data_IF_318165153393
#
_entry.id   IF_318165153393
#
_cell.length_a   1.000
_cell.length_b   1.000
_cell.length_c   1.000
_cell.angle_alpha   90.00
_cell.angle_beta   90.00
_cell.angle_gamma   90.00
#
_symmetry.space_group_name_H-M   'P 1'
#
loop_
_entity.id
_entity.type
_entity.pdbx_description
1 polymer ?
#
# COMPACT_ATOMS: atom_id res chain seq x y z
N UNK A 1 -23.83 -29.50 12.23
CA UNK A 1 -22.42 -28.91 12.68
C UNK A 1 -23.08 -27.54 12.43
N UNK A 2 -22.91 -26.57 13.47
CA UNK A 2 -22.85 -24.99 13.19
C UNK A 2 -21.39 -25.00 12.36
N UNK A 3 -21.38 -23.78 11.16
CA UNK A 3 -20.42 -23.81 10.65
C UNK A 3 -19.12 -23.03 11.64
N UNK A 4 -18.22 -23.03 11.98
CA UNK A 4 -17.43 -22.42 12.65
C UNK A 4 -17.46 -20.70 12.08
N UNK A 5 -16.73 -19.74 13.05
CA UNK A 5 -16.59 -18.41 12.50
C UNK A 5 -15.57 -18.16 11.37
N UNK A 6 -15.99 -17.92 10.45
CA UNK A 6 -15.07 -17.60 8.91
C UNK A 6 -14.77 -16.07 9.16
N UNK A 7 -13.40 -15.85 8.38
CA UNK A 7 -12.19 -15.10 8.51
C UNK A 7 -12.33 -13.88 8.41
N UNK A 8 -13.86 -13.25 7.80
CA UNK A 8 -14.33 -12.30 7.33
C UNK A 8 -14.77 -11.97 8.83
N UNK A 9 -15.73 -12.84 9.83
CA UNK A 9 -16.23 -12.42 11.06
C UNK A 9 -14.86 -12.39 11.91
N UNK A 10 -13.79 -13.08 11.87
CA UNK A 10 -12.85 -12.50 12.61
C UNK A 10 -11.35 -11.35 12.49
N UNK A 11 -11.80 -10.86 11.46
CA UNK A 11 -11.47 -9.63 11.01
C UNK A 11 -12.23 -8.60 11.13
N UNK A 12 -13.38 -8.56 10.96
CA UNK A 12 -14.72 -7.41 11.56
C UNK A 12 -14.23 -7.43 13.16
N UNK A 13 -14.19 -8.49 13.82
CA UNK A 13 -14.02 -8.34 15.10
C UNK A 13 -12.48 -7.44 15.40
N UNK A 14 -11.46 -8.21 14.85
CA UNK A 14 -10.23 -7.33 14.88
C UNK A 14 -9.80 -5.75 14.64
N UNK A 15 -10.52 -5.85 13.63
CA UNK A 15 -10.82 -4.25 12.97
C UNK A 15 -11.44 -3.50 14.38
N UNK A 16 -12.96 -3.86 14.83
CA UNK A 16 -13.66 -3.08 15.60
C UNK A 16 -12.73 -3.12 17.33
N UNK A 17 -11.60 -4.31 17.53
CA UNK A 17 -11.06 -4.08 18.69
C UNK A 17 -9.95 -3.42 19.12
N UNK A 18 -8.71 -3.43 18.07
CA UNK A 18 -7.61 -2.97 17.83
C UNK A 18 -7.02 -1.99 16.75
N UNK A 19 -7.66 -2.06 15.96
CA UNK A 19 -7.43 -1.68 14.66
C UNK A 19 -7.78 -0.30 14.72
N UNK A 20 -8.50 0.45 15.31
CA UNK A 20 -9.09 1.94 16.19
C UNK A 20 -9.17 2.84 14.48
N UNK A 21 -10.28 2.07 13.71
CA UNK A 21 -10.84 2.74 12.53
C UNK A 21 -11.85 3.66 13.29
N UNK A 22 -11.97 4.99 12.66
CA UNK A 22 -12.81 6.20 13.40
C UNK A 22 -13.64 6.18 12.26
N UNK A 23 -14.41 6.99 12.26
CA UNK A 23 -15.99 7.73 11.38
C UNK A 23 -15.46 7.83 10.12
N UNK A 24 -14.64 8.30 10.21
CA UNK A 24 -13.47 9.51 9.14
C UNK A 24 -13.13 8.50 8.39
N UNK A 25 -12.08 7.31 8.38
CA UNK A 25 -11.88 6.40 7.79
C UNK A 25 -12.97 5.58 6.99
N UNK A 26 -14.03 4.77 7.83
CA UNK A 26 -15.14 4.31 7.41
C UNK A 26 -15.86 5.26 6.37
N UNK A 27 -15.71 6.03 6.47
CA UNK A 27 -16.36 7.25 5.56
C UNK A 27 -15.56 7.28 4.29
N UNK A 28 -14.63 7.60 4.11
CA UNK A 28 -13.47 7.46 3.08
C UNK A 28 -14.18 6.16 2.09
N UNK A 29 -14.11 4.70 2.79
CA UNK A 29 -14.07 3.59 1.96
C UNK A 29 -15.73 3.92 1.46
N UNK A 30 -16.78 3.79 2.37
CA UNK A 30 -18.37 4.61 1.84
C UNK A 30 -18.27 5.42 0.32
N UNK A 31 -18.12 6.96 0.58
CA UNK A 31 -17.37 7.79 -0.20
C UNK A 31 -16.73 7.15 -1.63
N UNK A 32 -15.90 6.18 -1.43
CA UNK A 32 -14.94 5.69 -2.60
C UNK A 32 -16.05 4.83 -3.30
N UNK A 33 -16.94 4.24 -2.68
CA UNK A 33 -17.69 3.33 -3.12
C UNK A 33 -19.16 4.21 -4.02
N UNK A 34 -19.63 5.06 -2.79
CA UNK A 34 -20.85 6.29 -3.95
C UNK A 34 -20.57 7.26 -4.87
N UNK A 35 -18.29 7.05 -5.35
CA UNK A 35 -18.03 7.80 -6.19
C UNK A 35 -17.69 6.97 -7.80
N UNK A 36 -18.54 5.46 -7.50
CA UNK A 36 -18.27 4.82 -8.62
C UNK A 36 -16.71 3.77 -8.68
N UNK A 37 -16.13 3.95 -7.64
CA UNK A 37 -14.94 2.87 -7.43
C UNK A 37 -14.66 2.10 -7.05
N UNK A 38 -14.12 0.94 -7.44
CA UNK A 38 -14.25 -0.66 -6.97
C UNK A 38 -13.47 -0.62 -5.23
N UNK A 39 -14.38 -1.52 -4.45
CA UNK A 39 -14.00 -1.31 -3.11
C UNK A 39 -13.00 -2.33 -2.59
N UNK A 40 -11.60 -1.81 -2.90
CA UNK A 40 -10.20 -2.99 -3.33
C UNK A 40 -8.94 -2.13 -2.20
N UNK A 41 -9.68 -1.01 -1.68
CA UNK A 41 -8.22 -0.52 -0.72
C UNK A 41 -8.09 -1.30 0.76
N UNK A 42 -7.38 -1.70 0.97
CA UNK A 42 -6.44 -2.44 1.76
C UNK A 42 -7.44 -2.54 3.50
N UNK A 43 -7.36 -4.01 3.68
CA UNK A 43 -7.98 -3.86 4.84
C UNK A 43 -7.78 -3.21 6.21
N UNK A 44 -8.78 -2.49 7.11
CA UNK A 44 -8.85 -1.52 8.45
C UNK A 44 -7.23 -2.33 9.38
N UNK A 45 -7.39 -3.66 9.21
CA UNK A 45 -6.32 -4.07 9.85
C UNK A 45 -4.82 -3.85 9.27
N UNK A 46 -4.74 -4.15 7.75
CA UNK A 46 -3.53 -3.90 7.16
C UNK A 46 -3.23 -2.00 7.15
N UNK A 47 -4.46 -1.49 6.80
CA UNK A 47 -4.09 0.16 7.42
C UNK A 47 -3.74 0.42 8.43
N UNK A 48 -4.21 -0.56 9.65
CA UNK A 48 -3.80 -0.39 11.08
C UNK A 48 -1.85 -0.26 11.13
N UNK A 49 -1.51 -1.56 10.09
CA UNK A 49 -0.51 -2.42 10.55
C UNK A 49 0.50 -1.36 9.33
N UNK A 50 0.35 -0.59 8.26
CA UNK A 50 0.83 0.00 7.62
C UNK A 50 1.54 1.49 8.26
N UNK A 51 0.09 1.80 9.49
CA UNK A 51 0.54 3.47 10.32
C UNK A 51 1.43 2.88 11.54
N UNK A 52 1.20 0.93 11.86
CA UNK A 52 2.21 1.01 13.15
C UNK A 52 3.56 0.97 12.32
N UNK A 53 3.57 0.31 11.34
CA UNK A 53 4.99 0.29 10.61
C UNK A 53 5.77 1.40 10.37
N UNK A 54 5.17 2.87 9.79
CA UNK A 54 5.29 4.10 9.81
C UNK A 54 6.21 4.46 10.69
N UNK A 55 5.75 4.07 12.04
CA UNK A 55 5.74 4.46 12.88
C UNK A 55 6.97 4.26 14.02
N UNK A 56 7.07 2.53 13.07
CA UNK A 56 8.24 2.17 13.98
C UNK A 56 9.77 2.18 13.64
N UNK A 57 9.64 2.67 12.19
CA UNK A 57 10.77 2.93 11.60
C UNK A 57 10.89 4.75 12.20
N UNK A 58 10.02 5.36 12.33
CA UNK A 58 10.25 6.90 12.47
C UNK A 58 10.01 7.37 11.14
N UNK A 59 8.64 7.03 10.21
CA UNK A 59 9.10 7.18 8.87
C UNK A 59 8.20 8.83 8.73
N UNK A 60 9.09 9.22 7.84
CA UNK A 60 8.61 11.05 7.80
C UNK A 60 7.90 11.16 6.22
N UNK A 61 8.61 10.53 5.51
CA UNK A 61 8.18 10.80 4.10
C UNK A 61 7.82 9.19 3.21
N UNK A 62 6.62 9.25 3.25
CA UNK A 62 5.84 8.04 2.41
C UNK A 62 6.12 8.32 0.84
N UNK A 63 5.84 6.95 0.03
CA UNK A 63 5.94 6.77 -1.05
C UNK A 63 4.73 5.58 -1.54
N UNK A 64 3.48 6.00 -1.94
CA UNK A 64 2.46 5.25 -2.41
C UNK A 64 2.36 4.92 -3.86
N UNK A 65 2.55 3.63 -4.70
CA UNK A 65 2.21 3.48 -5.72
C UNK A 65 0.75 2.96 -5.64
N UNK A 66 -0.82 3.72 -5.96
CA UNK A 66 -1.67 3.16 -6.28
C UNK A 66 -2.60 3.82 -5.28
N UNK A 67 -3.48 4.86 -5.28
CA UNK A 67 -3.89 5.99 -4.78
C UNK A 67 -5.86 5.44 -4.14
N UNK A 68 -6.32 5.00 -5.09
CA UNK A 68 -7.65 4.54 -5.30
C UNK A 68 -8.53 6.28 -4.64
N UNK A 69 -9.21 5.90 -3.84
CA UNK A 69 -10.17 6.53 -2.62
C UNK A 69 -9.15 7.22 -1.46
N UNK A 70 -8.23 6.72 -1.78
CA UNK A 70 -6.80 7.53 -0.55
C UNK A 70 -6.85 7.09 0.89
N UNK A 71 -7.64 5.93 0.78
CA UNK A 71 -7.78 5.37 2.58
C UNK A 71 -6.44 4.86 2.83
N UNK A 72 -5.17 4.47 2.24
CA UNK A 72 -4.25 3.80 2.66
C UNK A 72 -3.11 5.36 3.05
N UNK A 73 -3.06 6.10 1.95
CA UNK A 73 -2.96 7.44 2.54
C UNK A 73 -3.16 8.21 3.26
N UNK A 74 -4.57 8.28 4.11
CA UNK A 74 -4.99 8.87 5.17
C UNK A 74 -4.50 7.85 6.13
N UNK A 75 -4.00 6.56 6.67
CA UNK A 75 -3.40 5.85 7.43
C UNK A 75 -1.72 5.88 7.59
N UNK A 76 -1.14 6.50 6.38
CA UNK A 76 -0.12 7.30 6.40
C UNK A 76 0.32 8.36 6.73
N UNK A 77 -0.89 9.53 6.20
CA UNK A 77 -0.49 10.94 6.72
C UNK A 77 -1.06 10.77 8.11
N UNK A 78 -1.65 9.93 8.84
CA UNK A 78 -1.88 10.16 10.36
C UNK A 78 -0.36 10.09 10.93
N UNK A 79 -0.03 9.13 10.22
CA UNK A 79 1.16 7.97 10.70
C UNK A 79 2.42 9.14 10.72
N UNK A 80 2.75 9.74 9.94
CA UNK A 80 3.90 10.81 9.85
C UNK A 80 4.25 11.51 10.63
N UNK A 81 3.08 12.02 10.87
CA UNK A 81 2.72 13.53 11.46
C UNK A 81 2.83 14.71 10.57
N UNK A 82 2.50 15.81 11.76
CA UNK A 82 2.47 17.29 10.92
C UNK A 82 3.35 17.59 10.34
N UNK A 83 4.62 17.32 10.47
CA UNK A 83 5.94 17.77 9.61
C UNK A 83 6.37 16.95 8.66
N UNK A 84 5.56 15.21 8.43
CA UNK A 84 5.62 14.40 7.39
C UNK A 84 4.84 15.25 6.01
N UNK A 85 5.32 13.67 5.05
CA UNK A 85 4.65 13.85 3.50
C UNK A 85 4.47 12.81 3.30
N UNK A 86 3.52 12.65 2.45
CA UNK A 86 2.93 11.39 1.76
C UNK A 86 2.83 11.41 0.33
N UNK A 87 3.65 11.10 -0.74
CA UNK A 87 3.51 10.98 -1.85
C UNK A 87 2.96 10.03 -2.64
N UNK A 88 1.33 10.10 -3.30
CA UNK A 88 0.90 8.94 -4.02
C UNK A 88 0.93 9.27 -5.10
N UNK A 89 0.61 8.33 -6.07
CA UNK A 89 0.50 7.98 -7.21
C UNK A 89 -0.64 7.40 -7.89
N UNK A 90 -1.33 8.04 -8.36
CA UNK A 90 -3.06 7.65 -9.14
C UNK A 90 -3.01 7.59 -10.72
N UNK A 91 -3.19 6.86 -11.52
CA UNK A 91 -3.66 6.89 -12.76
C UNK A 91 -5.17 7.50 -13.63
N UNK A 92 -6.39 7.07 -12.75
CA UNK A 92 -7.23 7.56 -12.92
C UNK A 92 -7.56 8.82 -11.92
N UNK A 93 -8.07 9.83 -12.89
CA UNK A 93 -7.99 11.59 -12.19
C UNK A 93 -8.98 11.78 -11.57
N UNK A 94 -10.23 10.68 -11.50
CA UNK A 94 -11.65 10.64 -10.81
C UNK A 94 -11.17 9.87 -9.45
N UNK A 95 -10.22 9.35 -9.17
CA UNK A 95 -10.10 7.98 -8.27
C UNK A 95 -8.94 9.36 -7.55
N UNK A 96 -8.09 10.10 -8.04
CA UNK A 96 -7.50 11.59 -7.15
C UNK A 96 -8.32 12.50 -6.48
N UNK A 97 -9.44 12.54 -7.93
CA UNK A 97 -10.17 13.72 -7.10
C UNK A 97 -10.82 13.36 -5.80
N UNK A 98 -11.31 12.43 -5.53
CA UNK A 98 -12.11 11.35 -4.62
C UNK A 98 -11.14 11.40 -3.71
N UNK A 99 -10.24 11.30 -3.15
CA UNK A 99 -8.93 11.02 -2.78
C UNK A 99 -8.72 12.29 -1.79
N UNK A 100 -8.39 13.56 -2.56
CA UNK A 100 -8.08 14.72 -2.04
C UNK A 100 -9.25 15.23 -1.26
N UNK A 101 -10.70 14.80 -1.74
CA UNK A 101 -11.58 15.54 -1.26
C UNK A 101 -11.76 14.51 0.40
N UNK A 102 -11.52 13.54 0.44
CA UNK A 102 -11.48 12.38 1.28
C UNK A 102 -10.51 12.73 2.74
N UNK A 103 -9.40 13.15 1.68
CA UNK A 103 -8.04 14.07 2.34
C UNK A 103 -8.79 15.25 3.51
N UNK A 104 -9.31 16.51 2.51
CA UNK A 104 -9.74 17.30 3.49
C UNK A 104 -10.47 17.13 4.04
N UNK A 105 -11.67 15.94 4.09
CA UNK A 105 -12.31 15.89 5.13
C UNK A 105 -11.67 15.11 6.15
N UNK A 106 -10.59 14.65 6.40
CA UNK A 106 -9.87 14.10 7.20
C UNK A 106 -8.75 14.65 8.24
N UNK A 107 -9.05 15.86 7.79
CA UNK A 107 -7.52 16.93 7.96
C UNK A 107 -6.35 16.91 7.31
N UNK A 108 -6.23 16.03 6.90
CA UNK A 108 -4.89 15.42 6.53
C UNK A 108 -4.14 16.10 5.07
N UNK A 109 -5.12 16.99 4.34
CA UNK A 109 -4.50 17.10 2.82
C UNK A 109 -3.48 18.31 2.85
N UNK A 110 -2.91 18.65 3.48
CA UNK A 110 -1.84 19.29 3.70
C UNK A 110 -0.25 18.69 3.88
N UNK A 111 -0.73 17.19 3.95
CA UNK A 111 0.50 16.56 4.31
C UNK A 111 0.58 14.76 3.22
N UNK A 112 -0.40 15.02 2.19
CA UNK A 112 -0.44 14.37 1.21
C UNK A 112 -0.60 15.18 -0.42
N UNK A 113 0.09 14.47 -1.19
CA UNK A 113 0.05 14.61 -2.51
C UNK A 113 -0.23 13.97 -3.17
N UNK A 114 -1.29 14.01 -4.43
CA UNK A 114 -1.44 13.00 -5.50
C UNK A 114 -0.73 13.11 -6.67
N UNK A 115 -0.16 12.61 -7.53
CA UNK A 115 0.50 12.57 -8.44
C UNK A 115 -0.28 12.04 -9.63
N UNK A 116 -0.86 12.50 -10.49
CA UNK A 116 -1.63 11.92 -11.44
C UNK A 116 -0.91 11.40 -12.67
N UNK A 117 -0.81 10.26 -13.52
CA UNK A 117 0.05 9.89 -14.15
C UNK A 117 0.37 8.38 -14.08
N UNK A 118 0.86 7.67 -15.46
CA UNK A 118 1.19 6.15 -15.45
C UNK A 118 2.56 6.27 -13.89
N UNK A 119 2.07 5.25 -13.04
CA UNK A 119 3.05 5.67 -12.02
C UNK A 119 4.90 4.95 -12.78
N UNK A 120 4.97 3.93 -13.57
CA UNK A 120 6.51 3.98 -14.51
C UNK A 120 6.92 5.57 -14.38
N UNK A 121 6.11 5.77 -15.38
CA UNK A 121 6.76 7.11 -15.70
C UNK A 121 6.99 8.67 -14.74
N UNK A 122 5.84 8.26 -14.01
CA UNK A 122 6.19 9.23 -11.94
C UNK A 122 7.59 8.95 -11.64
N UNK A 123 7.20 7.48 -11.44
CA UNK A 123 8.87 6.91 -10.78
C UNK A 123 10.09 7.54 -11.16
N UNK A 124 10.18 7.02 -12.67
CA UNK A 124 11.58 8.12 -13.87
C UNK A 124 11.41 9.25 -13.10
N UNK A 125 10.48 10.45 -13.33
CA UNK A 125 10.63 11.76 -13.24
C UNK A 125 11.36 12.07 -11.55
N UNK A 126 10.91 10.80 -10.53
CA UNK A 126 10.95 11.45 -9.22
C UNK A 126 12.46 10.90 -9.03
N UNK A 127 13.31 9.87 -10.05
CA UNK A 127 14.77 9.81 -9.72
C UNK A 127 15.45 10.47 -10.55
N UNK A 128 15.01 10.87 -11.55
CA UNK A 128 15.64 11.43 -12.79
C UNK A 128 15.80 13.36 -11.70
N UNK A 129 14.83 13.71 -10.97
CA UNK A 129 14.46 14.80 -9.85
C UNK A 129 15.58 15.26 -8.45
N UNK A 130 16.09 13.66 -8.57
CA UNK A 130 16.38 13.23 -7.37
C UNK A 130 16.21 14.16 -6.03
N UNK A 131 15.28 13.49 -5.89
CA UNK A 131 14.34 13.47 -4.71
C UNK A 131 14.94 13.38 -3.25
N UNK A 132 14.23 14.24 -2.29
CA UNK A 132 15.00 13.46 -1.11
C UNK A 132 14.57 11.67 -0.58
N UNK A 133 14.98 10.80 -0.11
CA UNK A 133 14.47 9.85 -0.19
C UNK A 133 13.85 9.54 0.58
N UNK A 134 12.65 8.39 0.06
CA UNK A 134 11.43 8.03 1.15
C UNK A 134 11.87 6.80 2.47
N UNK A 135 11.30 6.97 3.53
CA UNK A 135 11.62 6.44 4.26
C UNK A 135 10.88 5.17 4.73
N UNK A 136 9.66 4.98 3.83
CA UNK A 136 8.75 3.85 3.28
C UNK A 136 8.04 4.18 2.21
N UNK A 137 7.90 2.87 1.46
CA UNK A 137 7.44 3.01 -0.19
C UNK A 137 6.60 1.88 0.39
N UNK A 138 5.19 2.00 0.24
CA UNK A 138 3.82 1.32 -0.38
C UNK A 138 3.44 0.74 -1.97
N UNK A 139 3.26 -0.47 -2.40
CA UNK A 139 3.26 -0.98 -3.64
C UNK A 139 2.09 -1.57 -3.62
N UNK A 140 0.75 -1.05 -4.29
CA UNK A 140 -0.09 -1.38 -4.54
C UNK A 140 -1.16 -0.73 -5.44
N UNK A 141 -0.38 -1.00 -6.54
CA UNK A 141 -1.07 -0.91 -7.72
C UNK A 141 -1.14 -2.13 -8.97
N UNK A 142 -1.05 -1.87 -10.00
CA UNK A 142 -0.82 -3.07 -11.10
C UNK A 142 0.48 -4.20 -10.97
N UNK A 143 -0.03 -5.26 -10.58
CA UNK A 143 1.37 -6.43 -10.05
C UNK A 143 1.84 -6.65 -11.34
N UNK A 144 1.74 -6.28 -12.37
CA UNK A 144 2.30 -6.91 -13.57
C UNK A 144 3.70 -5.86 -13.86
N UNK A 145 3.24 -4.94 -13.33
CA UNK A 145 4.57 -3.50 -12.87
C UNK A 145 5.11 -3.71 -11.78
N UNK A 146 5.00 -4.43 -10.72
CA UNK A 146 5.64 -4.74 -9.50
C UNK A 146 7.15 -4.81 -9.64
N UNK A 147 8.06 -5.41 -10.46
CA UNK A 147 9.39 -5.40 -10.61
C UNK A 147 9.86 -4.20 -10.80
N UNK A 148 9.18 -3.23 -11.86
CA UNK A 148 9.65 -2.33 -12.14
C UNK A 148 10.01 -1.35 -11.19
N UNK A 149 8.62 -1.34 -10.48
CA UNK A 149 7.85 -0.93 -8.59
C UNK A 149 9.25 -0.36 -7.63
N UNK A 150 9.67 -1.65 -7.57
CA UNK A 150 10.50 -2.51 -7.12
C UNK A 150 12.43 -1.66 -7.12
N UNK A 151 12.37 -1.58 -8.18
CA UNK A 151 13.79 -0.91 -8.82
C UNK A 151 13.61 0.45 -8.45
N UNK A 152 12.40 1.11 -8.71
CA UNK A 152 12.27 2.50 -8.91
C UNK A 152 12.14 2.81 -6.77
N UNK A 153 11.41 2.29 -6.05
CA UNK A 153 11.38 2.15 -4.61
C UNK A 153 12.94 1.99 -4.13
N UNK A 154 13.92 1.15 -4.40
CA UNK A 154 15.06 0.82 -4.00
C UNK A 154 15.90 2.39 -4.26
N UNK A 155 15.79 2.44 -5.80
CA UNK A 155 16.75 4.00 -6.18
C UNK A 155 15.82 5.36 -5.39
N UNK A 156 15.09 5.11 -5.03
CA UNK A 156 14.20 6.19 -4.29
C UNK A 156 14.19 6.07 -2.41
N UNK A 157 14.75 4.62 -1.75
CA UNK A 157 14.72 4.57 -0.58
C UNK A 157 16.70 4.69 -0.27
N UNK A 158 16.72 4.41 0.90
CA UNK A 158 17.66 4.61 1.77
C UNK A 158 17.99 3.44 2.73
N UNK A 159 19.21 3.00 3.12
CA UNK A 159 19.68 2.24 4.19
C UNK A 159 18.84 2.71 5.46
N UNK A 160 17.63 1.62 5.60
CA UNK A 160 16.99 1.96 7.01
C UNK A 160 15.45 1.88 6.50
N UNK A 161 15.08 2.48 5.39
CA UNK A 161 13.36 2.65 4.46
C UNK A 161 13.07 1.08 4.52
N UNK A 162 11.72 1.19 4.53
CA UNK A 162 10.99 0.07 4.77
C UNK A 162 10.38 -0.33 3.29
N UNK A 163 10.12 -0.94 2.23
CA UNK A 163 9.84 -1.29 1.23
C UNK A 163 8.20 -2.43 1.12
N UNK A 164 7.10 -2.07 1.14
CA UNK A 164 5.72 -3.14 1.73
C UNK A 164 5.37 -3.54 0.34
N UNK A 165 5.17 -4.34 -0.11
CA UNK A 165 4.23 -4.70 -1.34
C UNK A 165 2.96 -5.67 -1.02
N UNK A 166 1.90 -5.01 -2.06
CA UNK A 166 0.59 -5.85 -1.39
C UNK A 166 0.26 -6.99 -2.68
N UNK A 167 -0.68 -7.90 -2.07
CA UNK A 167 -1.32 -9.04 -2.65
C UNK A 167 -0.18 -9.93 -3.65
N UNK A 168 0.56 -10.28 -2.90
CA UNK A 168 1.81 -11.31 -2.92
C UNK A 168 1.24 -12.26 -3.06
N UNK A 169 0.14 -13.04 -2.41
CA UNK A 169 -0.04 -13.99 -2.56
C UNK A 169 -1.61 -14.59 -3.57
N UNK A 170 -1.76 -13.75 -4.30
CA UNK A 170 -3.28 -13.68 -5.52
C UNK A 170 -3.69 -14.62 -5.17
N UNK A 171 -4.36 -15.30 -4.28
CA UNK A 171 -5.12 -16.30 -3.61
C UNK A 171 -4.78 -17.88 -3.79
N UNK A 172 -2.83 -17.88 -3.58
CA UNK A 172 -2.46 -18.98 -3.61
C UNK A 172 -1.83 -19.18 -5.62
N UNK A 173 -2.41 -18.43 -6.24
CA UNK A 173 -1.83 -18.51 -7.75
C UNK A 173 -0.57 -18.47 -8.41
N UNK A 174 0.25 -17.85 -6.95
CA UNK A 174 1.86 -17.85 -7.39
C UNK A 174 2.41 -19.27 -7.08
N UNK A 175 1.89 -20.14 -6.82
CA UNK A 175 2.72 -21.71 -7.01
C UNK A 175 2.23 -22.41 -8.04
N UNK A 176 1.28 -21.99 -8.85
CA UNK A 176 0.88 -22.88 -9.96
C UNK A 176 1.69 -22.43 -10.99
N UNK A 177 1.47 -22.70 -12.47
CA UNK A 177 1.51 -22.51 -13.65
C UNK A 177 0.83 -21.39 -14.18
N UNK A 178 0.61 -20.25 -13.49
CA UNK A 178 -0.32 -19.18 -14.10
C UNK A 178 0.21 -18.51 -15.41
N UNK A 179 0.04 -18.02 -16.54
CA UNK A 179 0.72 -16.96 -17.35
C UNK A 179 0.16 -15.53 -16.79
N UNK A 180 -0.76 -15.74 -16.21
CA UNK A 180 -1.74 -14.32 -15.87
C UNK A 180 -0.46 -13.24 -15.52
N UNK A 181 -0.38 -12.17 -16.14
CA UNK A 181 0.44 -11.07 -16.02
C UNK A 181 1.00 -10.63 -14.82
N UNK A 182 0.11 -10.49 -13.91
CA UNK A 182 -0.08 -9.80 -12.73
C UNK A 182 0.39 -11.57 -11.55
N UNK A 183 0.15 -12.63 -12.00
CA UNK A 183 0.53 -13.64 -10.68
C UNK A 183 2.48 -13.71 -11.80
N UNK A 184 2.52 -13.02 -12.98
CA UNK A 184 3.66 -13.60 -13.08
C UNK A 184 4.94 -12.36 -12.97
N UNK A 185 4.09 -11.03 -12.51
CA UNK A 185 5.06 -10.02 -12.24
C UNK A 185 4.94 -10.15 -10.77
N UNK A 186 4.40 -10.64 -10.08
CA UNK A 186 3.72 -10.98 -8.13
C UNK A 186 5.02 -12.20 -8.08
N UNK A 187 5.16 -13.39 -9.17
CA UNK A 187 6.68 -14.05 -8.60
C UNK A 187 8.18 -13.28 -8.98
N UNK A 188 7.67 -12.58 -9.84
CA UNK A 188 9.14 -12.03 -10.59
C UNK A 188 9.91 -10.90 -9.03
N UNK A 189 8.38 -9.74 -8.66
CA UNK A 189 9.25 -8.81 -7.38
C UNK A 189 9.92 -9.93 -6.41
N UNK A 190 8.84 -11.30 -6.14
CA UNK A 190 9.37 -12.19 -5.02
C UNK A 190 10.68 -12.56 -4.57
N UNK A 191 10.93 -13.17 -6.65
CA UNK A 191 12.29 -13.69 -7.06
C UNK A 191 13.27 -12.47 -6.54
N UNK A 192 13.17 -11.04 -7.04
CA UNK A 192 14.02 -10.08 -7.10
C UNK A 192 13.81 -9.82 -5.53
N UNK A 193 13.28 -9.86 -4.17
CA UNK A 193 13.12 -9.10 -3.45
C UNK A 193 14.19 -10.45 -2.32
N UNK A 194 14.15 -11.70 -2.71
CA UNK A 194 15.02 -13.13 -1.95
C UNK A 194 16.24 -13.16 -2.47
N UNK A 195 16.35 -12.30 -3.60
CA UNK A 195 18.01 -12.46 -3.85
C UNK A 195 18.48 -11.10 -4.21
N UNK A 196 17.68 -10.30 -3.87
CA UNK A 196 18.54 -8.76 -3.67
C UNK A 196 19.27 -9.01 -2.51
N UNK A 197 20.69 -8.39 -2.32
CA UNK A 197 21.78 -8.01 -1.45
C UNK A 197 21.33 -6.88 -0.66
N UNK A 198 20.88 -6.00 -1.08
CA UNK A 198 20.65 -4.87 -0.36
C UNK A 198 19.14 -4.71 0.53
N UNK A 199 18.79 -6.16 0.58
CA UNK A 199 17.32 -6.11 1.07
C UNK A 199 17.21 -7.67 2.37
N UNK A 200 16.73 -7.15 3.19
CA UNK A 200 16.55 -8.51 3.66
C UNK A 200 14.56 -8.20 3.95
N UNK A 201 14.04 -9.24 3.58
CA UNK A 201 12.60 -9.30 3.23
C UNK A 201 11.99 -10.74 3.66
N UNK A 202 10.79 -10.80 3.88
CA UNK A 202 9.83 -11.60 4.32
C UNK A 202 8.47 -11.42 3.59
N UNK A 203 7.47 -12.42 3.45
CA UNK A 203 6.45 -12.32 3.17
C UNK A 203 5.43 -12.96 4.21
N UNK A 204 4.04 -12.47 4.68
CA UNK A 204 3.09 -12.78 5.29
C UNK A 204 1.97 -13.18 4.35
N UNK A 205 1.31 -14.26 4.70
CA UNK A 205 0.23 -14.35 3.97
C UNK A 205 -1.30 -14.15 5.24
N UNK A 206 -2.23 -13.12 4.55
CA UNK A 206 -3.34 -12.52 5.32
C UNK A 206 -4.37 -13.59 4.84
N UNK A 207 -5.78 -13.62 5.79
CA UNK A 207 -7.12 -13.78 5.46
C UNK A 207 -7.87 -12.92 5.62
N UNK A 208 -8.39 -12.34 5.05
CA UNK A 208 -9.37 -10.83 4.90
C UNK A 208 -10.72 -11.15 4.62
N UNK A 209 -11.95 -10.23 4.69
CA UNK A 209 -13.48 -10.33 4.71
C UNK A 209 -12.92 -10.13 2.87
N UNK A 210 -11.59 -10.05 2.56
CA UNK A 210 -11.51 -10.13 0.38
C UNK A 210 -11.07 -11.41 -0.01
N UNK A 211 -10.40 -12.20 1.24
CA UNK A 211 -10.21 -13.38 0.50
C UNK A 211 -9.03 -13.51 1.26
N UNK A 212 -8.65 -14.72 0.64
CA UNK A 212 -6.49 -14.59 0.55
C UNK A 212 -5.89 -14.47 -0.22
N UNK A 213 -5.19 -13.82 0.22
CA UNK A 213 -3.99 -12.84 -0.47
C UNK A 213 -2.27 -12.55 0.84
N UNK A 214 -1.94 -12.28 0.94
CA UNK A 214 -0.85 -11.35 1.78
C UNK A 214 0.30 -10.13 1.33
N UNK A 215 0.93 -9.88 1.89
CA UNK A 215 2.05 -8.89 1.68
C UNK A 215 3.81 -9.41 1.67
N UNK A 216 4.56 -8.51 1.21
CA UNK A 216 6.02 -8.46 0.96
C UNK A 216 6.46 -7.38 1.93
N UNK A 217 7.28 -7.61 2.61
CA UNK A 217 7.96 -6.57 3.70
C UNK A 217 9.75 -6.79 3.29
N UNK A 218 10.06 -5.48 2.69
CA UNK A 218 11.44 -5.50 3.26
C UNK A 218 12.53 -4.23 3.67
N UNK A 219 13.34 -4.63 4.59
CA UNK A 219 13.97 -3.83 5.14
C UNK A 219 15.26 -3.68 4.47
N UNK A 220 15.36 -1.95 3.79
CA UNK A 220 16.65 -1.50 3.11
C UNK A 220 18.15 -1.62 3.84
N UNK A 221 19.04 -2.40 3.35
CA UNK A 221 20.37 -2.57 4.48
C UNK A 221 21.20 -1.57 3.83
N UNK A 222 22.15 -1.50 4.54
CA UNK A 222 23.75 -0.22 4.65
C UNK A 222 24.42 -1.10 3.52
#
# INVERSE_FOLDING_TARGET
>A
MTEGPRWADVEGYLAKTVAGEDEILASIRARTVEAGLHPIEVSTTDGALLALWCRLIGATRVLEIGTLGGYSATWFARAVGEQGSVTTLELDPRAAAVAEENWRLAGVADRVEVVVGAAVDTLASLIDSGVDPYDLVFIDADKKNNPTYLEAALALTRPGSLIVIDNVVRGGRIVGDSDDPDVVGTRRVLEMLGSDPRLQATAVQTVSSKGWDGFAVAYVLG
#
